data_IF_935711287011
#
_entry.id   IF_935711287011
#
_cell.length_a   1.000
_cell.length_b   1.000
_cell.length_c   1.000
_cell.angle_alpha   90.00
_cell.angle_beta   90.00
_cell.angle_gamma   90.00
#
_symmetry.space_group_name_H-M   'P 1'
#
loop_
_entity.id
_entity.type
_entity.pdbx_description
1 polymer ?
#
# COMPACT_ATOMS: atom_id res chain seq x y z
N UNK A 1 15.01 -20.29 -28.32
CA UNK A 1 13.88 -21.55 -27.65
C UNK A 1 12.86 -20.36 -27.87
N UNK A 2 11.74 -21.23 -28.64
CA UNK A 2 10.30 -20.67 -28.00
C UNK A 2 9.63 -20.97 -26.86
N UNK A 3 9.07 -19.88 -26.88
CA UNK A 3 8.40 -20.23 -25.22
C UNK A 3 6.77 -19.41 -25.67
N UNK A 4 5.66 -20.03 -25.41
CA UNK A 4 4.75 -19.33 -24.95
C UNK A 4 4.31 -19.01 -23.45
N UNK A 5 4.12 -18.05 -22.77
CA UNK A 5 3.30 -18.09 -21.55
C UNK A 5 2.13 -16.94 -21.72
N UNK A 6 1.09 -17.60 -21.04
CA UNK A 6 -0.35 -17.25 -20.85
C UNK A 6 -0.39 -16.96 -19.08
N UNK A 7 -0.35 -15.67 -19.25
CA UNK A 7 -0.71 -15.10 -18.09
C UNK A 7 -2.29 -14.94 -17.55
N UNK A 8 -3.33 -14.58 -16.36
CA UNK A 8 -4.23 -14.70 -16.20
C UNK A 8 -3.95 -14.20 -15.09
N UNK A 9 -4.65 -12.16 -14.83
CA UNK A 9 -4.80 -11.65 -13.53
C UNK A 9 -5.33 -11.20 -13.64
N UNK A 10 -6.24 -11.66 -12.40
CA UNK A 10 -7.67 -10.90 -11.60
C UNK A 10 -7.31 -9.84 -10.47
N UNK A 11 -7.53 -9.02 -10.36
CA UNK A 11 -7.66 -7.72 -9.33
C UNK A 11 -8.94 -7.53 -8.71
N UNK A 12 -9.59 -7.62 -7.42
CA UNK A 12 -10.61 -6.90 -7.44
C UNK A 12 -10.56 -5.86 -5.76
N UNK A 13 -10.79 -4.85 -5.73
CA UNK A 13 -10.39 -4.53 -4.73
C UNK A 13 -11.60 -3.07 -4.29
N UNK A 14 -12.19 -3.35 -3.33
CA UNK A 14 -13.22 -2.90 -2.41
C UNK A 14 -12.63 -1.84 -1.44
N UNK A 15 -13.59 -0.57 -1.96
CA UNK A 15 -13.04 0.17 -0.60
C UNK A 15 -14.46 0.74 -0.01
N UNK A 16 -14.20 1.13 1.32
CA UNK A 16 -15.76 1.46 1.89
C UNK A 16 -14.85 2.54 2.75
N UNK A 17 -15.33 3.76 2.93
CA UNK A 17 -15.37 5.32 3.87
C UNK A 17 -16.38 5.95 4.43
N UNK A 18 -16.37 6.11 5.39
CA UNK A 18 -17.10 7.54 5.86
C UNK A 18 -16.09 8.05 6.64
N UNK A 19 -16.71 9.56 6.75
CA UNK A 19 -16.30 10.55 6.90
C UNK A 19 -17.27 11.53 7.75
N UNK A 20 -16.91 12.14 8.65
CA UNK A 20 -17.35 13.21 9.78
C UNK A 20 -16.63 14.40 9.99
N UNK A 21 -17.30 15.68 9.85
CA UNK A 21 -16.69 16.79 9.84
C UNK A 21 -17.55 17.80 10.76
N UNK A 22 -17.48 18.15 11.73
CA UNK A 22 -17.97 19.36 12.45
C UNK A 22 -16.99 20.59 12.68
N UNK A 23 -17.85 21.84 12.32
CA UNK A 23 -17.16 23.03 12.60
C UNK A 23 -17.47 23.20 13.92
N UNK A 24 -16.45 24.39 14.98
CA UNK A 24 -16.54 25.06 16.39
C UNK A 24 -16.78 26.29 16.22
N UNK A 25 -17.74 27.18 15.21
CA UNK A 25 -17.56 28.62 15.07
C UNK A 25 -17.54 29.42 16.56
N UNK A 26 -17.52 28.75 16.92
CA UNK A 26 -16.90 29.89 18.55
C UNK A 26 -15.81 29.85 18.95
N UNK A 27 -15.19 28.84 18.83
CA UNK A 27 -13.17 28.65 19.01
C UNK A 27 -12.12 29.14 17.32
N UNK A 28 -12.87 29.16 16.74
CA UNK A 28 -12.63 28.65 15.30
C UNK A 28 -11.76 27.45 15.17
N UNK A 29 -12.73 26.21 15.39
CA UNK A 29 -11.94 24.92 15.40
C UNK A 29 -12.98 24.04 14.02
N UNK A 30 -12.05 23.06 13.86
CA UNK A 30 -12.80 21.97 13.48
C UNK A 30 -12.39 20.77 13.87
N UNK A 31 -13.32 19.64 13.76
CA UNK A 31 -12.82 18.34 14.32
C UNK A 31 -13.41 17.60 12.90
N UNK A 32 -12.76 16.80 12.80
CA UNK A 32 -12.66 15.30 11.18
C UNK A 32 -12.37 14.09 12.21
N UNK A 33 -13.28 13.39 11.85
CA UNK A 33 -13.01 11.92 12.29
C UNK A 33 -13.76 11.05 11.04
N UNK A 34 -12.63 9.78 10.82
CA UNK A 34 -13.19 8.59 9.94
C UNK A 34 -12.81 7.68 10.25
N UNK A 35 -13.61 6.67 9.29
CA UNK A 35 -13.42 5.07 9.07
C UNK A 35 -12.94 5.21 7.67
N UNK A 36 -11.58 3.88 7.27
CA UNK A 36 -11.71 3.35 5.69
C UNK A 36 -11.25 1.96 6.19
N UNK A 37 -12.06 1.19 5.18
CA UNK A 37 -11.43 0.09 4.71
C UNK A 37 -11.26 -0.60 3.08
N UNK A 38 -9.91 -0.96 3.20
CA UNK A 38 -9.74 -1.28 1.69
C UNK A 38 -9.58 -2.93 2.04
N UNK A 39 -10.20 -4.00 1.17
CA UNK A 39 -9.98 -5.25 0.71
C UNK A 39 -9.54 -5.01 -0.61
N UNK A 40 -8.39 -5.94 -0.63
CA UNK A 40 -8.09 -6.19 -1.94
C UNK A 40 -7.88 -7.55 -2.53
N UNK A 41 -7.77 -8.57 -3.74
CA UNK A 41 -7.78 -9.62 -3.61
C UNK A 41 -6.93 -9.50 -4.87
N UNK A 42 -6.37 -10.23 -5.09
CA UNK A 42 -5.50 -10.88 -6.20
C UNK A 42 -5.04 -11.82 -6.85
N UNK A 43 -5.28 -12.49 -7.96
CA UNK A 43 -4.62 -14.04 -8.59
C UNK A 43 -4.19 -13.93 -9.60
N UNK A 44 -2.91 -14.45 -9.60
CA UNK A 44 -2.09 -14.79 -10.75
C UNK A 44 -1.82 -15.80 -11.07
N UNK A 45 -2.61 -16.75 -12.19
CA UNK A 45 -2.34 -17.84 -13.08
C UNK A 45 -1.57 -17.87 -13.73
N UNK A 46 -0.77 -18.66 -14.21
CA UNK A 46 0.60 -18.33 -15.03
C UNK A 46 1.22 -19.64 -15.64
N UNK A 47 0.60 -20.06 -16.91
CA UNK A 47 0.84 -21.25 -17.72
C UNK A 47 1.78 -20.86 -18.63
N UNK A 48 3.13 -22.22 -19.07
CA UNK A 48 4.21 -21.71 -19.83
C UNK A 48 4.31 -22.96 -20.12
N UNK A 49 4.17 -22.83 -21.81
CA UNK A 49 4.66 -23.88 -22.34
C UNK A 49 5.98 -23.60 -23.50
N UNK A 50 7.09 -24.81 -23.67
CA UNK A 50 8.70 -24.73 -24.63
C UNK A 50 8.11 -25.74 -25.60
N UNK A 51 8.72 -24.83 -26.70
CA UNK A 51 8.51 -25.46 -28.05
C UNK A 51 9.56 -26.59 -27.75
N UNK A 52 9.67 -28.32 -27.84
CA UNK A 52 10.18 -29.10 -28.41
C UNK A 52 10.88 -29.61 -29.71
N UNK A 53 11.78 -29.43 -30.09
CA UNK A 53 12.71 -29.55 -31.29
C UNK A 53 12.46 -30.81 -31.74
N UNK A 54 12.77 -31.79 -31.00
CA UNK A 54 12.81 -33.19 -31.13
C UNK A 54 10.90 -33.86 -31.41
N UNK A 55 10.01 -33.52 -30.77
CA UNK A 55 8.32 -33.91 -30.74
C UNK A 55 7.88 -33.21 -31.42
N UNK A 56 8.74 -31.79 -31.61
CA UNK A 56 8.03 -30.86 -32.71
C UNK A 56 6.67 -30.31 -32.43
N UNK A 57 6.27 -30.04 -31.34
CA UNK A 57 4.87 -29.40 -30.18
C UNK A 57 5.45 -29.04 -29.43
N UNK A 58 5.04 -27.87 -28.84
CA UNK A 58 4.87 -27.12 -27.23
C UNK A 58 4.60 -28.11 -26.36
N UNK A 59 5.41 -28.68 -24.92
CA UNK A 59 5.54 -28.97 -23.99
C UNK A 59 5.50 -28.20 -22.72
N UNK A 60 4.30 -28.30 -21.57
CA UNK A 60 4.09 -27.90 -20.55
C UNK A 60 5.66 -27.42 -19.71
N UNK A 61 5.50 -26.43 -19.64
CA UNK A 61 6.66 -25.93 -18.80
C UNK A 61 6.29 -25.96 -17.25
N UNK A 62 6.31 -27.19 -16.38
CA UNK A 62 6.10 -26.89 -14.89
C UNK A 62 6.69 -26.13 -13.54
N UNK A 63 8.09 -25.89 -14.57
CA UNK A 63 9.27 -25.07 -13.61
C UNK A 63 8.65 -23.60 -14.03
N UNK A 64 7.50 -22.83 -15.10
CA UNK A 64 7.02 -21.92 -15.12
C UNK A 64 6.03 -21.09 -14.63
N UNK A 65 5.28 -22.41 -14.87
CA UNK A 65 3.90 -22.67 -13.83
C UNK A 65 3.65 -22.35 -12.04
N UNK A 66 2.77 -21.56 -11.97
CA UNK A 66 2.47 -21.15 -10.77
C UNK A 66 0.84 -20.30 -10.47
N UNK A 67 0.62 -20.78 -9.77
CA UNK A 67 -0.74 -20.32 -8.96
C UNK A 67 -0.51 -19.15 -7.68
N UNK A 68 -0.67 -17.64 -7.82
CA UNK A 68 -0.26 -17.08 -6.60
C UNK A 68 -1.49 -16.52 -6.32
N UNK A 69 -1.99 -16.35 -5.14
CA UNK A 69 -3.02 -14.97 -4.68
C UNK A 69 -2.61 -14.25 -3.69
N UNK A 70 -2.87 -12.94 -3.52
CA UNK A 70 -2.78 -11.69 -3.15
C UNK A 70 -3.67 -11.41 -2.38
N UNK A 71 -3.63 -11.44 -0.27
CA UNK A 71 -4.68 -10.68 -0.01
C UNK A 71 -4.35 -9.55 0.92
N UNK A 72 -4.82 -8.39 0.50
CA UNK A 72 -4.48 -7.02 1.48
C UNK A 72 -5.81 -7.04 2.08
N UNK A 73 -6.22 -6.73 3.38
CA UNK A 73 -7.32 -5.87 4.36
C UNK A 73 -6.34 -5.15 4.88
N UNK A 74 -7.20 -3.74 5.04
CA UNK A 74 -6.40 -2.45 5.83
C UNK A 74 -7.96 -1.80 6.52
N UNK A 75 -7.58 -1.65 7.22
CA UNK A 75 -8.51 -0.72 8.50
C UNK A 75 -7.99 0.36 9.02
N UNK A 76 -8.59 1.37 9.01
CA UNK A 76 -8.39 2.35 9.32
C UNK A 76 -9.15 3.49 10.11
N UNK A 77 -8.77 3.91 11.17
CA UNK A 77 -9.27 4.76 12.20
C UNK A 77 -8.64 6.27 12.09
N UNK A 78 -9.02 7.29 11.87
CA UNK A 78 -8.53 8.55 12.08
C UNK A 78 -9.48 9.95 13.01
N UNK A 79 -8.94 10.82 12.97
CA UNK A 79 -9.03 11.90 13.65
C UNK A 79 -8.11 13.03 13.83
N UNK A 80 -8.80 14.42 13.59
CA UNK A 80 -7.99 15.83 13.20
C UNK A 80 -8.71 16.68 13.66
N UNK A 81 -8.10 17.37 14.31
CA UNK A 81 -8.40 18.57 15.14
C UNK A 81 -7.45 20.05 14.57
N UNK A 82 -8.14 20.84 13.88
CA UNK A 82 -7.72 22.36 13.72
C UNK A 82 -8.29 23.19 14.17
N UNK A 83 -7.15 24.28 14.22
CA UNK A 83 -7.49 25.32 15.01
C UNK A 83 -7.05 26.87 14.76
N UNK A 84 -7.29 28.02 14.43
CA UNK A 84 -7.21 29.21 13.85
C UNK A 84 -7.07 29.99 15.27
N UNK A 85 -5.65 30.36 16.43
CA UNK A 85 -5.64 31.81 16.80
C UNK A 85 -5.34 32.97 16.36
N UNK A 86 -5.91 33.78 15.90
CA UNK A 86 -5.23 34.99 15.74
C UNK A 86 -4.62 34.88 14.26
N UNK A 87 -3.10 34.95 14.34
CA UNK A 87 -2.41 34.89 12.95
C UNK A 87 -1.87 33.47 12.91
N UNK A 88 -2.08 32.79 14.31
CA UNK A 88 -1.83 30.96 14.32
C UNK A 88 -2.79 30.56 14.30
N UNK A 89 -2.49 29.16 12.95
CA UNK A 89 -3.32 28.13 12.55
C UNK A 89 -2.67 26.97 13.13
N UNK A 90 -3.19 25.90 13.74
CA UNK A 90 -2.40 24.62 13.79
C UNK A 90 -3.47 23.40 13.82
N UNK A 91 -2.78 22.44 13.04
CA UNK A 91 -3.63 20.68 13.01
C UNK A 91 -2.38 19.95 13.61
N UNK A 92 -3.32 19.06 14.38
CA UNK A 92 -2.63 17.82 15.06
C UNK A 92 -4.17 16.76 14.21
N UNK A 93 -2.88 15.90 13.77
CA UNK A 93 -4.01 14.47 13.67
C UNK A 93 -3.61 13.31 13.48
N UNK A 94 -4.46 11.81 14.36
CA UNK A 94 -4.05 10.65 14.29
C UNK A 94 -4.18 9.88 13.11
N UNK A 95 -3.96 8.96 12.72
CA UNK A 95 -4.54 7.95 11.63
C UNK A 95 -3.87 6.54 12.96
N UNK A 96 -4.61 5.68 13.24
CA UNK A 96 -4.79 3.99 13.65
C UNK A 96 -5.23 3.06 11.93
N UNK A 97 -3.83 2.36 12.22
CA UNK A 97 -4.22 0.93 11.29
C UNK A 97 -3.96 -0.22 11.21
N UNK A 98 -4.83 -0.85 10.86
CA UNK A 98 -4.35 -2.74 11.61
C UNK A 98 -4.81 -3.21 9.63
N UNK A 99 -3.25 -3.59 9.40
CA UNK A 99 -3.42 -4.17 7.85
C UNK A 99 -3.03 -5.66 7.69
N UNK A 100 -3.22 -6.77 7.25
CA UNK A 100 -3.08 -7.68 6.85
C UNK A 100 -2.64 -8.00 5.32
N UNK A 101 -1.38 -8.74 4.95
CA UNK A 101 -1.09 -9.21 3.82
C UNK A 101 -0.65 -10.47 4.12
N UNK A 102 -1.06 -11.31 2.70
CA UNK A 102 -1.09 -12.85 2.67
C UNK A 102 -0.85 -13.13 1.76
N UNK A 103 0.35 -13.11 1.00
CA UNK A 103 0.91 -13.50 -0.34
C UNK A 103 0.51 -14.89 -0.04
N UNK A 104 0.30 -15.88 -0.82
CA UNK A 104 -0.04 -17.25 -0.98
C UNK A 104 0.03 -18.17 -2.02
N UNK A 105 1.15 -18.70 -2.18
CA UNK A 105 1.42 -19.42 -3.66
C UNK A 105 1.32 -20.89 -3.33
N UNK A 106 0.15 -21.04 -4.21
CA UNK A 106 -0.88 -21.95 -4.39
C UNK A 106 -0.12 -23.70 -4.41
N UNK A 107 0.99 -22.85 -6.07
CA UNK A 107 1.87 -24.35 -6.73
C UNK A 107 2.45 -25.16 -5.34
N UNK A 108 2.79 -24.15 -4.12
CA UNK A 108 4.17 -24.79 -3.48
C UNK A 108 3.51 -25.09 -1.94
N UNK A 109 1.82 -24.95 -2.04
CA UNK A 109 1.79 -24.55 -0.27
C UNK A 109 2.15 -23.65 0.35
N UNK A 110 2.92 -22.39 0.04
CA UNK A 110 3.22 -21.62 1.10
C UNK A 110 2.29 -20.52 1.25
N UNK A 111 2.19 -20.00 2.61
CA UNK A 111 0.70 -18.95 3.15
C UNK A 111 1.81 -18.42 3.90
N UNK A 112 1.93 -17.17 4.03
CA UNK A 112 2.81 -16.52 5.04
C UNK A 112 1.38 -15.04 5.39
N UNK A 113 1.40 -14.69 6.76
CA UNK A 113 0.54 -13.90 7.36
C UNK A 113 1.47 -12.97 8.01
N UNK A 114 1.45 -11.40 7.08
CA UNK A 114 1.93 -10.22 8.02
C UNK A 114 0.98 -9.30 8.20
N UNK A 115 1.25 -9.25 9.57
CA UNK A 115 0.09 -8.36 10.32
C UNK A 115 0.68 -7.58 10.70
N UNK A 116 -0.13 -6.29 11.07
CA UNK A 116 0.88 -5.07 11.53
C UNK A 116 -0.02 -4.21 12.06
N UNK A 117 0.43 -3.24 13.16
CA UNK A 117 -0.60 -2.37 13.48
C UNK A 117 0.03 -1.24 14.28
N UNK A 118 -0.04 -0.23 13.21
CA UNK A 118 0.51 0.83 13.03
C UNK A 118 -0.23 2.52 13.41
N UNK A 119 0.72 3.57 13.95
CA UNK A 119 0.30 4.86 14.43
C UNK A 119 0.89 5.84 13.41
N UNK A 120 -0.05 6.40 12.76
CA UNK A 120 0.92 7.86 11.76
C UNK A 120 0.35 8.90 12.13
N UNK A 121 0.61 9.68 13.25
CA UNK A 121 0.77 11.05 13.45
C UNK A 121 1.29 11.97 12.62
N UNK A 122 0.51 13.38 12.70
CA UNK A 122 0.56 14.44 11.61
C UNK A 122 0.10 15.89 12.92
N UNK A 123 1.32 16.63 12.02
CA UNK A 123 0.61 17.71 12.80
C UNK A 123 1.23 19.43 11.46
N UNK A 124 0.48 20.02 11.47
CA UNK A 124 0.84 21.57 10.92
C UNK A 124 0.27 22.66 11.79
N UNK A 125 1.66 23.48 11.26
CA UNK A 125 1.67 24.74 11.93
C UNK A 125 1.60 25.68 11.08
N UNK A 126 0.89 26.58 11.40
CA UNK A 126 1.06 28.00 10.68
C UNK A 126 1.21 29.37 10.74
N UNK A 127 1.59 30.16 10.83
CA UNK A 127 2.06 31.59 11.38
C UNK A 127 1.91 32.77 10.32
N UNK A 128 1.09 33.53 10.14
CA UNK A 128 0.99 34.51 9.43
C UNK A 128 1.71 36.19 9.80
N UNK A 129 2.51 36.14 9.31
CA UNK A 129 3.37 37.62 9.77
C UNK A 129 2.32 38.89 9.29
N UNK A 130 1.84 38.75 8.02
CA UNK A 130 0.76 39.48 7.32
C UNK A 130 0.18 38.97 6.27
N UNK A 131 -0.46 39.47 5.24
CA UNK A 131 -1.68 39.21 4.67
C UNK A 131 -0.63 38.25 2.92
N UNK A 132 0.65 38.91 3.18
CA UNK A 132 1.03 38.11 2.05
C UNK A 132 2.22 37.25 2.12
N UNK A 133 2.51 36.93 4.21
CA UNK A 133 4.09 36.48 4.39
C UNK A 133 3.47 35.34 5.55
N UNK A 134 3.49 34.42 5.31
CA UNK A 134 3.53 33.12 6.16
C UNK A 134 4.61 31.99 6.22
N UNK A 135 4.72 31.47 7.52
CA UNK A 135 5.46 30.58 7.38
C UNK A 135 4.76 29.31 8.24
N UNK A 136 4.79 28.19 7.41
CA UNK A 136 4.60 26.83 7.87
C UNK A 136 5.38 25.80 8.24
N UNK A 137 5.12 24.94 9.18
CA UNK A 137 6.07 23.94 9.64
C UNK A 137 4.80 22.26 9.63
N UNK A 138 5.79 21.22 8.94
CA UNK A 138 4.73 19.93 9.09
C UNK A 138 5.28 18.61 9.06
N UNK A 139 4.57 18.21 9.73
CA UNK A 139 5.46 16.66 10.26
C UNK A 139 4.06 15.82 9.61
N UNK A 140 4.55 14.75 8.87
CA UNK A 140 3.50 13.56 9.04
C UNK A 140 4.57 12.41 9.07
N UNK A 141 3.74 10.80 9.37
CA UNK A 141 4.35 9.65 9.56
C UNK A 141 3.66 9.22 8.52
N UNK A 142 4.45 8.05 7.54
CA UNK A 142 3.54 7.85 6.19
C UNK A 142 3.87 6.50 6.09
N UNK A 143 3.15 5.43 5.52
CA UNK A 143 3.63 3.77 5.10
C UNK A 143 3.56 3.71 3.79
N UNK A 144 5.28 2.81 3.47
CA UNK A 144 5.06 2.42 1.93
C UNK A 144 5.21 0.74 2.43
N UNK A 145 3.91 -0.17 1.98
CA UNK A 145 4.19 -1.52 1.74
C UNK A 145 4.44 -2.01 0.42
N UNK A 146 5.28 -3.57 0.85
CA UNK A 146 5.81 -4.42 -0.59
C UNK A 146 4.00 -4.57 -1.27
N UNK A 147 4.59 -4.47 -2.72
CA UNK A 147 3.22 -4.92 -3.60
C UNK A 147 3.45 -6.50 -3.17
N UNK A 148 2.24 -6.90 -4.35
CA UNK A 148 2.21 -7.70 -4.61
C UNK A 148 3.21 -8.97 -5.10
N UNK A 149 3.85 -8.34 -6.02
CA UNK A 149 4.84 -9.05 -6.66
C UNK A 149 6.21 -9.16 -6.09
N UNK A 150 6.53 -7.73 -5.37
CA UNK A 150 7.54 -8.36 -4.32
C UNK A 150 7.50 -9.11 -3.54
N UNK A 151 6.02 -9.45 -2.65
CA UNK A 151 6.49 -10.72 -1.60
C UNK A 151 5.88 -11.96 -1.88
N UNK A 152 5.94 -12.43 -4.09
CA UNK A 152 5.46 -13.49 -4.61
C UNK A 152 6.84 -13.92 -4.23
N UNK A 153 6.89 -15.20 -3.60
CA UNK A 153 8.01 -16.17 -3.49
C UNK A 153 8.04 -17.23 -4.62
N UNK A 154 7.54 -17.42 -5.62
CA UNK A 154 7.45 -17.61 -6.99
C UNK A 154 9.08 -17.02 -7.56
N UNK A 155 9.89 -17.95 -7.79
CA UNK A 155 11.03 -17.59 -8.93
C UNK A 155 10.48 -17.46 -10.41
N UNK A 156 10.65 -16.55 -10.97
CA UNK A 156 10.21 -16.42 -12.59
C UNK A 156 11.81 -16.59 -13.18
N UNK A 157 10.98 -17.79 -14.38
CA UNK A 157 11.73 -18.28 -15.06
C UNK A 157 11.54 -17.51 -16.44
N UNK A 158 10.76 -16.37 -16.71
CA UNK A 158 10.78 -15.92 -18.16
C UNK A 158 11.65 -15.28 -18.83
N UNK A 159 12.83 -15.16 -17.97
CA UNK A 159 13.96 -14.92 -18.72
C UNK A 159 15.45 -15.37 -17.96
N UNK A 160 15.72 -16.70 -18.88
CA UNK A 160 16.88 -17.43 -17.98
C UNK A 160 18.21 -16.87 -17.46
N UNK A 161 18.47 -15.51 -18.02
CA UNK A 161 19.41 -14.95 -17.52
C UNK A 161 19.00 -13.82 -16.40
N UNK A 162 18.18 -13.49 -16.30
CA UNK A 162 17.44 -12.95 -15.13
C UNK A 162 16.20 -13.23 -14.18
N UNK A 163 16.71 -14.24 -13.31
CA UNK A 163 15.65 -14.62 -12.33
C UNK A 163 15.35 -13.55 -11.70
N UNK A 164 13.76 -13.39 -11.13
CA UNK A 164 13.29 -12.61 -10.19
C UNK A 164 12.83 -13.39 -9.53
N UNK A 165 12.83 -13.14 -7.79
CA UNK A 165 12.09 -13.61 -6.78
C UNK A 165 11.74 -12.49 -5.65
N UNK A 166 10.76 -12.94 -5.35
CA UNK A 166 10.23 -11.77 -4.35
C UNK A 166 10.05 -12.26 -3.05
N UNK A 167 10.00 -11.69 -2.11
CA UNK A 167 10.33 -12.20 -0.71
C UNK A 167 8.67 -11.64 0.46
N UNK A 168 8.45 -12.69 0.70
CA UNK A 168 7.14 -12.44 1.08
C UNK A 168 7.60 -12.29 2.59
N UNK A 169 8.11 -12.13 3.46
CA UNK A 169 8.86 -11.54 4.97
C UNK A 169 9.32 -10.29 4.59
N UNK A 170 9.23 -9.49 3.35
CA UNK A 170 9.13 -8.43 2.93
C UNK A 170 8.52 -7.34 4.57
N UNK A 171 9.22 -6.13 5.54
CA UNK A 171 8.72 -5.24 6.39
C UNK A 171 8.23 -4.26 5.74
N UNK A 172 6.97 -3.40 5.76
CA UNK A 172 7.12 -1.80 5.47
C UNK A 172 7.78 -0.93 5.45
N UNK A 173 7.98 -0.33 4.66
CA UNK A 173 8.84 1.14 5.19
C UNK A 173 8.04 2.37 5.87
N UNK A 174 8.49 2.96 6.79
CA UNK A 174 8.18 4.05 7.31
C UNK A 174 8.55 5.11 6.75
N UNK A 175 8.18 6.50 6.42
CA UNK A 175 8.81 7.57 6.37
C UNK A 175 8.00 8.61 7.03
N UNK A 176 8.98 9.23 7.78
CA UNK A 176 8.80 10.57 8.36
C UNK A 176 9.29 11.87 7.83
N UNK A 177 8.43 12.96 7.33
CA UNK A 177 8.37 14.08 6.51
C UNK A 177 8.29 15.15 7.49
N UNK A 178 8.95 16.26 7.06
CA UNK A 178 8.80 17.25 7.90
C UNK A 178 9.25 18.20 6.24
N UNK A 179 8.25 19.39 6.51
CA UNK A 179 8.10 19.86 5.88
C UNK A 179 8.60 21.51 6.15
N UNK A 180 9.79 22.70 5.60
CA UNK A 180 8.85 23.93 6.22
C UNK A 180 8.78 24.83 4.93
N UNK A 181 8.09 25.55 5.11
CA UNK A 181 7.63 26.60 4.03
C UNK A 181 7.40 27.99 4.08
N UNK A 182 7.63 29.25 3.50
CA UNK A 182 8.27 30.63 4.15
C UNK A 182 7.37 30.71 2.16
N UNK A 183 5.63 31.78 2.47
CA UNK A 183 5.71 32.63 1.21
C UNK A 183 5.47 34.53 1.70
#
# INVERSE_FOLDING_TARGET
MLQQLLNKEKNNITTAQVDFSYLLPEISARIETGAKMILRNQKVDTYSEEYDALSQQYIENNLANFLYSYDEQIYSLYGIFGQQLGKFKYQGGIRIEKSYQIPNLISDTIRIVNDYFNFFPSAHLRYSFSKKSELGLSYSKRITRAGSGELNPFTSYSDPFNLRKGNPYLQPEFINSFDLSYT
#
